data_IF_322930418841
#
_entry.id   IF_322930418841
#
_cell.length_a   1.000
_cell.length_b   1.000
_cell.length_c   1.000
_cell.angle_alpha   90.00
_cell.angle_beta   90.00
_cell.angle_gamma   90.00
#
_symmetry.space_group_name_H-M   'P 1'
#
loop_
_entity.id
_entity.type
_entity.pdbx_description
1 polymer ?
#
# COMPACT_ATOMS: atom_id res chain seq x y z
N UNK A 1 4.03 22.20 1.65
CA UNK A 1 5.27 22.76 2.18
C UNK A 1 6.21 23.65 1.79
N UNK A 2 6.68 24.57 2.30
CA UNK A 2 7.94 25.45 2.07
C UNK A 2 9.10 24.61 2.28
N UNK A 3 9.25 23.98 2.95
CA UNK A 3 10.23 23.34 4.13
C UNK A 3 9.90 21.85 4.34
N UNK A 4 10.80 21.02 4.85
CA UNK A 4 9.92 19.51 4.86
C UNK A 4 11.51 19.14 5.72
N UNK A 5 11.26 18.54 6.78
CA UNK A 5 12.42 18.62 7.84
C UNK A 5 11.95 16.51 8.24
N UNK A 6 12.98 16.08 7.86
CA UNK A 6 13.05 14.46 8.29
C UNK A 6 13.80 14.19 8.98
N UNK A 7 13.93 14.14 10.39
CA UNK A 7 14.58 13.77 11.61
C UNK A 7 14.07 12.46 12.19
N UNK A 8 14.82 11.74 12.65
CA UNK A 8 14.82 10.05 12.92
C UNK A 8 14.45 10.57 14.47
N UNK A 9 14.97 11.26 14.90
CA UNK A 9 15.03 11.20 16.30
C UNK A 9 13.16 11.56 16.97
N UNK A 10 12.80 12.17 16.17
CA UNK A 10 11.86 12.47 16.27
C UNK A 10 10.30 11.12 16.64
N UNK A 11 11.00 10.12 15.59
CA UNK A 11 10.17 8.54 15.40
C UNK A 11 10.62 7.75 16.73
N UNK A 12 11.44 8.32 17.78
CA UNK A 12 11.88 7.37 18.96
C UNK A 12 11.01 6.76 19.58
N UNK A 13 9.66 7.30 19.84
CA UNK A 13 9.19 7.42 21.01
C UNK A 13 7.55 6.15 20.61
N UNK A 14 7.48 6.42 18.91
CA UNK A 14 6.04 5.49 18.67
C UNK A 14 6.45 3.94 19.00
N UNK A 15 5.04 3.56 19.28
CA UNK A 15 4.65 2.77 19.33
C UNK A 15 5.14 1.55 18.50
N UNK A 16 5.45 0.24 18.42
CA UNK A 16 5.84 -0.42 17.39
C UNK A 16 4.83 -0.85 16.67
N UNK A 17 3.60 -0.92 17.00
CA UNK A 17 2.06 -0.82 16.50
C UNK A 17 1.69 0.19 15.54
N UNK A 18 2.54 0.91 15.79
CA UNK A 18 2.44 2.59 15.38
C UNK A 18 3.49 2.52 14.20
N UNK A 19 4.71 2.59 14.33
CA UNK A 19 5.79 2.09 13.56
C UNK A 19 5.44 1.53 11.94
N UNK A 20 4.71 0.05 12.89
CA UNK A 20 4.80 -0.64 11.62
C UNK A 20 3.77 -0.18 10.53
N UNK A 21 2.04 0.12 11.38
CA UNK A 21 1.20 0.73 9.96
C UNK A 21 1.79 1.44 9.63
N UNK A 22 2.46 2.75 10.04
CA UNK A 22 3.12 3.65 9.07
C UNK A 22 4.19 3.28 8.27
N UNK A 23 5.04 2.20 8.55
CA UNK A 23 6.15 1.61 7.43
C UNK A 23 5.18 0.96 6.33
N UNK A 24 4.30 0.39 7.04
CA UNK A 24 3.44 -0.57 5.62
C UNK A 24 2.53 0.68 4.63
N UNK A 25 2.36 1.79 5.33
CA UNK A 25 1.96 2.25 4.30
C UNK A 25 3.19 2.97 3.55
N UNK A 26 3.72 3.22 3.75
CA UNK A 26 4.78 4.08 2.80
C UNK A 26 5.42 2.99 1.76
N UNK A 27 4.94 1.11 2.32
CA UNK A 27 5.53 -0.15 1.67
C UNK A 27 4.36 0.47 0.35
N UNK A 28 3.16 0.57 0.61
CA UNK A 28 2.11 0.98 -0.45
C UNK A 28 2.23 1.75 -0.73
N UNK A 29 2.76 2.71 -0.97
CA UNK A 29 3.06 4.28 -1.53
C UNK A 29 4.07 3.52 -2.61
N UNK A 30 5.38 3.04 -2.42
CA UNK A 30 5.91 3.02 -3.32
C UNK A 30 5.53 1.14 -4.42
N UNK A 31 4.47 0.65 -4.03
CA UNK A 31 4.26 -0.60 -4.63
C UNK A 31 3.13 -0.17 -5.52
N UNK A 32 2.35 1.05 -5.32
CA UNK A 32 1.38 1.54 -5.82
C UNK A 32 1.42 1.96 -6.92
N UNK A 33 2.58 3.38 -6.43
CA UNK A 33 2.92 4.05 -7.26
C UNK A 33 3.72 3.72 -8.73
N UNK A 34 4.49 2.06 -7.92
CA UNK A 34 5.36 1.61 -9.19
C UNK A 34 4.31 0.61 -10.34
N UNK A 35 3.43 0.41 -9.46
CA UNK A 35 2.35 -0.98 -10.42
C UNK A 35 1.12 0.37 -10.78
N UNK A 36 1.36 1.47 -10.78
CA UNK A 36 0.06 2.28 -11.17
C UNK A 36 0.18 2.07 -12.87
N UNK A 37 -0.73 2.42 -13.64
CA UNK A 37 -1.44 2.76 -14.96
C UNK A 37 -0.18 3.43 -15.50
N UNK A 38 0.82 2.81 -16.55
CA UNK A 38 1.28 3.95 -17.08
C UNK A 38 1.11 5.33 -17.36
N UNK A 39 1.82 6.51 -17.57
CA UNK A 39 1.62 7.81 -17.93
C UNK A 39 0.98 7.73 -19.33
N UNK A 40 1.70 7.40 -19.82
CA UNK A 40 1.04 7.20 -21.32
C UNK A 40 -0.30 6.71 -22.34
N UNK A 41 -0.89 6.01 -20.91
CA UNK A 41 -2.02 5.43 -21.22
C UNK A 41 -3.51 6.16 -20.42
N UNK A 42 -2.43 7.35 -19.25
CA UNK A 42 -3.50 8.38 -19.17
C UNK A 42 -4.50 9.13 -19.77
N UNK A 43 -5.86 9.17 -19.44
CA UNK A 43 -6.61 10.08 -21.08
C UNK A 43 -6.04 11.36 -21.07
N UNK A 44 -5.74 12.74 -21.94
CA UNK A 44 -5.68 13.43 -22.02
C UNK A 44 -6.23 14.39 -21.27
N UNK A 45 -6.32 15.50 -20.26
CA UNK A 45 -6.85 16.45 -19.87
C UNK A 45 -7.59 17.45 -21.37
N UNK A 46 -8.84 18.21 -20.96
CA UNK A 46 -9.18 19.16 -22.09
C UNK A 46 -7.95 20.24 -21.89
N UNK A 47 -7.60 20.58 -21.12
CA UNK A 47 -6.83 22.16 -21.00
C UNK A 47 -6.03 21.88 -19.70
N UNK A 48 -4.97 22.66 -19.60
CA UNK A 48 -3.65 22.71 -18.25
C UNK A 48 -4.17 23.02 -17.11
N UNK A 49 -5.29 23.46 -16.86
CA UNK A 49 -5.81 23.60 -15.67
C UNK A 49 -6.85 22.03 -14.92
N UNK A 50 -6.71 21.36 -15.84
CA UNK A 50 -7.33 19.79 -15.69
C UNK A 50 -6.20 19.01 -15.69
N UNK A 51 -4.75 19.35 -15.29
CA UNK A 51 -4.11 18.51 -15.51
C UNK A 51 -4.22 17.71 -13.99
N UNK A 52 -4.25 16.32 -13.89
CA UNK A 52 -4.27 15.63 -12.86
C UNK A 52 -2.81 15.82 -11.60
N UNK A 53 -3.13 15.62 -10.29
CA UNK A 53 -2.08 15.79 -9.34
C UNK A 53 -0.99 14.31 -9.53
N UNK A 54 -1.73 13.55 -10.14
CA UNK A 54 -0.81 12.26 -10.26
C UNK A 54 -0.91 12.03 -11.90
N UNK A 55 0.37 11.33 -12.63
CA UNK A 55 0.45 11.12 -13.98
C UNK A 55 0.16 9.42 -14.18
N UNK A 56 0.28 8.66 -12.96
CA UNK A 56 0.57 7.19 -13.27
C UNK A 56 2.17 7.12 -13.53
N UNK A 57 2.70 5.55 -12.98
CA UNK A 57 3.78 5.19 -13.16
C UNK A 57 4.53 6.17 -14.41
N UNK A 58 5.88 6.16 -13.92
CA UNK A 58 6.79 6.78 -15.39
C UNK A 58 8.49 6.56 -14.78
N UNK A 59 9.11 6.81 -15.74
CA UNK A 59 10.75 6.05 -15.37
C UNK A 59 11.19 7.34 -14.28
N UNK A 60 10.93 8.04 -13.77
CA UNK A 60 11.35 9.20 -12.85
C UNK A 60 10.74 8.65 -11.35
N UNK A 61 9.45 8.40 -11.41
CA UNK A 61 8.72 8.10 -10.07
C UNK A 61 9.39 6.42 -9.88
N UNK A 62 9.99 5.83 -10.93
CA UNK A 62 10.10 4.86 -10.24
C UNK A 62 11.31 4.40 -10.14
N UNK A 63 12.33 5.08 -10.22
CA UNK A 63 13.54 5.18 -9.60
C UNK A 63 13.44 5.37 -8.38
N UNK A 64 12.68 5.99 -7.88
CA UNK A 64 12.56 6.25 -5.88
C UNK A 64 11.66 5.16 -5.46
N UNK A 65 10.73 4.97 -6.49
CA UNK A 65 9.48 3.83 -5.48
C UNK A 65 10.48 2.23 -5.63
N UNK A 66 11.58 2.18 -6.84
CA UNK A 66 12.28 0.86 -6.49
C UNK A 66 13.02 0.72 -5.04
N UNK A 67 13.70 1.92 -5.45
CA UNK A 67 14.56 2.11 -4.08
C UNK A 67 14.28 2.25 -2.64
N UNK A 68 13.05 2.45 -2.25
CA UNK A 68 11.93 2.35 -1.19
C UNK A 68 11.82 1.71 -1.14
N UNK A 69 11.22 0.13 -2.14
CA UNK A 69 11.33 -1.10 -1.83
C UNK A 69 12.02 -1.50 -1.23
N UNK A 70 13.10 -1.62 -1.69
CA UNK A 70 14.63 -2.27 -1.37
C UNK A 70 14.77 -1.71 0.28
N UNK A 71 14.64 -0.36 0.37
CA UNK A 71 15.43 0.33 1.61
C UNK A 71 13.81 -0.60 2.78
N UNK A 72 12.58 -0.86 2.31
CA UNK A 72 11.59 -1.17 3.12
C UNK A 72 11.63 -2.95 3.48
N UNK A 73 12.42 -3.47 2.65
CA UNK A 73 12.85 -5.01 2.79
C UNK A 73 13.67 -5.41 3.61
N UNK A 74 14.37 -4.63 3.94
CA UNK A 74 15.84 -4.56 4.67
C UNK A 74 15.55 -3.93 6.35
N UNK A 75 15.25 -2.98 6.03
CA UNK A 75 15.12 -2.15 7.30
C UNK A 75 13.60 -1.74 8.08
N UNK A 76 12.18 -2.25 7.42
CA UNK A 76 11.09 -2.17 7.84
C UNK A 76 10.91 -3.20 8.98
N UNK A 77 11.73 -4.46 8.88
CA UNK A 77 10.97 -5.42 10.25
C UNK A 77 12.42 -4.99 11.46
N UNK A 78 13.54 -4.77 10.94
CA UNK A 78 14.40 -4.01 12.29
C UNK A 78 13.73 -2.80 12.86
N UNK A 79 13.30 -1.93 11.89
CA UNK A 79 12.84 -0.54 12.89
C UNK A 79 11.86 -1.06 13.66
N UNK A 80 10.80 -2.08 13.39
CA UNK A 80 9.31 -2.26 14.49
C UNK A 80 10.15 -3.07 14.90
N UNK A 81 10.79 -4.27 15.04
CA UNK A 81 11.41 -5.28 16.15
C UNK A 81 12.35 -4.52 17.34
N UNK A 82 13.11 -3.41 17.16
CA UNK A 82 13.92 -2.75 17.85
C UNK A 82 13.77 -1.34 17.73
N UNK A 83 13.24 -0.52 18.25
CA UNK A 83 12.69 1.08 18.10
C UNK A 83 14.36 1.90 18.58
N UNK A 84 15.51 1.12 19.01
CA UNK A 84 16.27 1.31 19.42
C UNK A 84 17.62 1.56 18.01
N UNK A 85 17.39 0.68 17.35
CA UNK A 85 18.16 0.48 15.97
C UNK A 85 17.96 1.85 15.07
N UNK A 86 18.95 2.86 15.41
CA UNK A 86 18.60 4.48 14.77
C UNK A 86 18.98 4.19 13.09
N UNK A 87 19.90 3.57 13.12
CA UNK A 87 19.80 3.11 11.05
C UNK A 87 19.00 2.30 10.49
N UNK A 88 18.04 1.88 11.27
CA UNK A 88 16.90 1.33 10.57
C UNK A 88 15.75 2.16 10.55
N UNK A 89 15.68 3.05 11.57
CA UNK A 89 14.84 4.36 11.73
C UNK A 89 15.19 5.10 10.57
N UNK A 90 16.07 5.69 10.83
CA UNK A 90 17.08 6.67 9.34
C UNK A 90 16.48 6.07 8.22
N UNK A 91 17.18 4.75 7.79
CA UNK A 91 16.72 4.34 6.52
C UNK A 91 15.40 4.07 6.36
N UNK A 92 14.47 3.96 7.08
CA UNK A 92 13.05 4.13 7.04
C UNK A 92 12.24 5.39 6.98
N UNK A 93 12.92 6.61 7.30
CA UNK A 93 12.42 8.37 6.88
C UNK A 93 13.02 8.21 5.73
N UNK A 94 13.87 8.17 5.38
CA UNK A 94 14.55 7.89 3.66
C UNK A 94 14.07 7.46 2.57
N UNK A 95 13.08 6.18 3.20
CA UNK A 95 12.28 5.25 2.57
C UNK A 95 11.17 5.92 2.59
N UNK A 96 10.83 6.54 2.95
CA UNK A 96 9.18 7.46 3.10
C UNK A 96 9.64 8.42 2.10
N UNK A 97 10.35 9.51 2.54
CA UNK A 97 10.91 10.40 1.43
C UNK A 97 11.22 10.19 0.28
N UNK A 98 11.36 9.48 -0.12
CA UNK A 98 11.23 8.72 -1.52
C UNK A 98 10.51 8.33 -1.80
N UNK A 99 9.71 7.07 -1.31
CA UNK A 99 8.36 6.72 -1.62
C UNK A 99 7.71 8.18 -1.80
N UNK A 100 7.44 9.36 -1.17
CA UNK A 100 6.94 10.26 -1.06
C UNK A 100 6.78 10.88 -2.33
N UNK A 101 8.58 10.98 -3.12
CA UNK A 101 8.69 11.45 -4.05
C UNK A 101 8.34 10.60 -5.52
N UNK A 102 8.28 9.36 -5.28
CA UNK A 102 7.97 8.70 -6.41
C UNK A 102 5.99 8.85 -6.60
N UNK A 103 5.22 8.46 -5.58
CA UNK A 103 4.19 8.84 -5.56
C UNK A 103 3.67 9.98 -5.57
N UNK A 104 4.02 11.01 -5.27
CA UNK A 104 4.17 12.31 -5.49
C UNK A 104 3.98 12.42 -6.80
N UNK A 105 4.33 11.90 -8.11
CA UNK A 105 3.63 12.48 -9.34
C UNK A 105 3.36 11.37 -9.89
N UNK A 106 3.70 9.60 -9.35
CA UNK A 106 3.13 8.63 -10.18
C UNK A 106 1.40 8.31 -9.03
N UNK A 107 1.00 8.60 -8.14
CA UNK A 107 0.01 8.65 -7.62
C UNK A 107 0.16 7.54 -7.07
N UNK A 108 -0.85 6.82 -6.43
CA UNK A 108 -1.59 5.73 -5.69
C UNK A 108 -2.43 4.76 -6.55
N UNK A 109 -3.54 3.75 -6.03
CA UNK A 109 -4.56 3.00 -6.88
C UNK A 109 -5.59 2.21 -5.33
N UNK A 110 -6.03 1.31 -6.09
CA UNK A 110 -6.68 0.25 -5.47
C UNK A 110 -6.80 0.33 -4.06
N UNK A 111 -5.29 -0.26 -3.66
CA UNK A 111 -5.56 -0.22 -2.35
C UNK A 111 -5.75 0.86 -0.96
N UNK A 112 -4.97 2.11 -1.13
CA UNK A 112 -5.50 3.54 -0.78
C UNK A 112 -7.43 3.56 -1.10
N UNK A 113 -7.62 3.40 -2.20
CA UNK A 113 -9.21 3.76 -2.55
C UNK A 113 -9.74 2.51 -2.22
N UNK A 114 -9.69 1.53 -1.96
CA UNK A 114 -10.56 0.01 -0.82
C UNK A 114 -10.34 0.92 1.07
N UNK A 115 -9.04 1.52 1.00
CA UNK A 115 -8.41 1.97 2.44
C UNK A 115 -9.51 2.77 3.34
N UNK A 116 -9.96 3.76 2.14
CA UNK A 116 -11.26 4.35 3.05
C UNK A 116 -12.24 4.23 4.12
N UNK A 117 -12.95 3.72 2.90
CA UNK A 117 -14.17 3.05 3.60
C UNK A 117 -13.95 1.68 4.93
N UNK A 118 -12.86 1.10 4.70
CA UNK A 118 -12.04 0.37 6.01
C UNK A 118 -11.48 1.43 6.75
N UNK A 119 -11.24 2.47 7.05
CA UNK A 119 -11.21 3.08 7.74
C UNK A 119 -11.86 4.02 8.40
N UNK A 120 -13.45 4.39 7.36
CA UNK A 120 -13.99 5.28 7.78
C UNK A 120 -15.51 5.01 8.48
N UNK A 121 -14.94 3.57 8.00
CA UNK A 121 -16.82 2.65 8.26
C UNK A 121 -16.30 1.42 10.09
N UNK A 122 -15.33 1.89 10.64
CA UNK A 122 -15.12 0.56 11.46
C UNK A 122 -15.82 1.05 12.73
N UNK A 123 -16.48 0.02 12.45
CA UNK A 123 -17.43 0.13 14.38
C UNK A 123 -16.48 -0.46 15.98
N UNK A 124 -16.19 -1.31 15.90
CA UNK A 124 -15.26 -1.68 17.47
C UNK A 124 -13.92 -2.03 17.27
N UNK A 125 -12.96 -1.77 15.74
CA UNK A 125 -11.71 -2.24 16.31
C UNK A 125 -10.61 -1.37 16.75
N UNK A 126 -9.60 -1.67 17.88
CA UNK A 126 -9.12 -1.09 18.31
C UNK A 126 -7.46 -1.27 18.29
N UNK A 127 -6.83 -0.81 17.77
CA UNK A 127 -5.52 -1.63 17.34
C UNK A 127 -4.89 -0.59 18.77
N UNK A 128 -3.67 -1.89 19.55
CA UNK A 128 -2.46 -1.81 20.04
C UNK A 128 -1.67 -0.82 19.54
N UNK A 129 -1.31 0.19 20.74
CA UNK A 129 -0.45 1.39 20.64
C UNK A 129 -1.30 2.76 20.39
N UNK A 130 -2.16 2.71 19.89
CA UNK A 130 -2.73 4.07 19.46
C UNK A 130 -3.90 4.10 20.91
N UNK A 131 -3.13 5.52 21.35
CA UNK A 131 -4.23 6.24 22.49
C UNK A 131 -5.42 7.57 22.19
N UNK A 132 -6.81 6.39 21.29
CA UNK A 132 -7.80 7.35 20.84
C UNK A 132 -8.76 6.41 21.89
N UNK A 133 -9.46 7.56 22.06
CA UNK A 133 -11.57 7.08 22.44
C UNK A 133 -12.49 5.87 21.60
N UNK A 134 -12.19 6.14 20.20
CA UNK A 134 -12.82 5.74 19.41
C UNK A 134 -12.30 4.50 18.90
N UNK A 135 -13.04 3.60 18.02
CA UNK A 135 -12.68 2.69 16.80
C UNK A 135 -11.96 2.99 15.84
N UNK A 136 -11.12 2.53 15.61
CA UNK A 136 -10.07 2.98 14.59
C UNK A 136 -9.13 2.40 13.92
N UNK A 137 -9.14 1.83 12.62
CA UNK A 137 -8.32 1.15 11.65
C UNK A 137 -7.30 1.76 11.40
N UNK A 138 -5.99 1.93 10.98
CA UNK A 138 -5.11 2.60 11.15
C UNK A 138 -4.90 2.60 9.60
N UNK A 139 -4.92 4.20 9.06
CA UNK A 139 -4.66 3.61 7.76
C UNK A 139 -3.35 3.01 7.07
N UNK A 140 -2.06 3.02 7.58
CA UNK A 140 -1.22 2.19 6.40
C UNK A 140 -1.65 0.51 6.70
N UNK A 141 -2.76 -0.24 7.55
CA UNK A 141 -3.51 -0.96 7.92
C UNK A 141 -4.51 -1.41 7.31
N UNK A 142 -5.18 -0.12 7.28
CA UNK A 142 -6.45 -0.43 5.85
C UNK A 142 -6.11 -0.59 4.49
N UNK A 143 -5.01 0.02 4.55
CA UNK A 143 -4.24 -0.09 2.78
C UNK A 143 -3.66 -1.48 2.82
N UNK A 144 -3.04 -1.93 3.64
CA UNK A 144 -2.60 -2.80 3.62
C UNK A 144 -2.91 -4.36 3.40
N UNK A 145 -4.18 -4.40 4.33
CA UNK A 145 -5.25 -5.96 4.75
C UNK A 145 -5.74 -5.87 3.14
N UNK A 146 -5.86 -4.84 2.10
CA UNK A 146 -6.63 -5.22 0.48
C UNK A 146 -5.07 -5.74 0.05
N UNK A 147 -4.16 -5.52 0.24
CA UNK A 147 -3.02 -5.62 -0.99
C UNK A 147 -2.57 -6.66 -1.66
N UNK A 148 -2.75 -7.89 -0.87
CA UNK A 148 -2.73 -8.80 -1.77
C UNK A 148 -3.60 -9.64 -2.97
N UNK A 149 -4.90 -9.15 -2.14
CA UNK A 149 -6.37 -9.70 -3.04
C UNK A 149 -6.13 -8.66 -4.14
N UNK A 150 -5.27 -7.38 -4.23
CA UNK A 150 -5.09 -6.55 -5.52
C UNK A 150 -3.81 -6.48 -6.44
N UNK A 151 -2.81 -6.66 -5.65
CA UNK A 151 -1.87 -7.44 -6.57
C UNK A 151 -1.58 -8.70 -7.32
N UNK A 152 -2.71 -9.74 -6.53
CA UNK A 152 -3.80 -10.79 -7.51
C UNK A 152 -4.40 -10.35 -8.36
N UNK A 153 -5.37 -9.03 -8.77
CA UNK A 153 -6.14 -8.75 -9.73
C UNK A 153 -5.77 -7.91 -10.75
N UNK A 154 -3.97 -7.12 -10.71
CA UNK A 154 -3.52 -5.75 -11.11
C UNK A 154 -2.38 -6.86 -11.92
N UNK A 155 -1.69 -7.96 -11.44
CA UNK A 155 -0.53 -8.44 -12.10
C UNK A 155 -0.62 -8.83 -13.93
N UNK A 156 -1.99 -8.74 -13.91
CA UNK A 156 -2.16 -9.17 -15.47
C UNK A 156 -1.54 -7.84 -16.24
N UNK A 157 -1.88 -6.69 -15.81
CA UNK A 157 -1.46 -5.89 -16.45
C UNK A 157 0.16 -5.56 -17.25
N UNK A 158 0.57 -5.64 -15.57
CA UNK A 158 2.56 -5.65 -15.89
C UNK A 158 3.51 -6.81 -15.20
N UNK A 159 3.11 -8.13 -15.70
CA UNK A 159 3.21 -9.15 -14.49
C UNK A 159 5.27 -8.90 -14.27
N UNK A 160 5.62 -8.23 -15.46
CA UNK A 160 7.29 -7.74 -15.23
C UNK A 160 7.23 -6.84 -13.94
N UNK A 161 6.88 -5.70 -13.70
CA UNK A 161 6.44 -4.78 -12.28
C UNK A 161 5.94 -5.42 -11.60
N UNK A 162 5.04 -6.30 -11.47
CA UNK A 162 5.11 -6.87 -10.25
C UNK A 162 6.24 -7.84 -9.69
N UNK A 163 6.78 -8.76 -10.22
CA UNK A 163 7.95 -9.54 -10.03
C UNK A 163 9.29 -8.84 -9.87
N UNK A 164 9.43 -7.32 -11.04
CA UNK A 164 10.41 -6.54 -10.18
C UNK A 164 10.19 -5.92 -8.76
N UNK A 165 9.28 -5.68 -8.50
CA UNK A 165 8.36 -5.03 -7.05
C UNK A 165 8.73 -6.14 -6.08
N UNK A 166 8.63 -7.25 -5.87
CA UNK A 166 8.52 -8.49 -5.58
C UNK A 166 10.02 -8.43 -5.19
N UNK A 167 10.68 -8.91 -5.89
CA UNK A 167 12.43 -8.90 -6.43
C UNK A 167 12.89 -7.74 -4.98
N UNK A 168 12.63 -6.51 -5.44
CA UNK A 168 12.60 -5.10 -4.79
C UNK A 168 12.52 -5.21 -3.23
N UNK A 169 11.18 -6.07 -2.94
CA UNK A 169 11.04 -6.44 -1.46
C UNK A 169 11.67 -7.49 -0.92
N UNK A 170 12.72 -8.02 -1.64
CA UNK A 170 13.21 -8.80 -1.33
C UNK A 170 12.64 -10.91 -1.49
N UNK A 171 11.50 -10.66 -2.66
CA UNK A 171 11.42 -11.96 -2.72
C UNK A 171 12.27 -12.45 -3.72
N UNK A 172 12.84 -13.62 -4.05
CA UNK A 172 13.43 -14.35 -5.28
C UNK A 172 12.22 -14.89 -6.63
N UNK A 173 12.77 -14.41 -7.26
CA UNK A 173 11.82 -14.61 -8.31
C UNK A 173 12.51 -15.05 -9.83
N UNK A 174 13.98 -16.33 -9.43
CA UNK A 174 14.87 -16.64 -10.59
C UNK A 174 13.50 -17.68 -11.10
N UNK A 175 12.84 -18.66 -10.63
CA UNK A 175 11.69 -19.32 -11.53
C UNK A 175 10.22 -19.10 -11.58
N UNK A 176 10.06 -17.66 -11.43
CA UNK A 176 9.00 -16.94 -11.15
C UNK A 176 7.90 -17.04 -12.62
N UNK A 177 6.92 -17.54 -13.28
CA UNK A 177 6.29 -17.27 -14.19
C UNK A 177 5.78 -15.73 -14.68
N UNK A 178 5.43 -15.45 -15.54
CA UNK A 178 4.41 -14.05 -15.58
C UNK A 178 3.01 -14.40 -15.18
N UNK A 179 2.75 -15.78 -14.98
CA UNK A 179 1.61 -15.67 -14.51
C UNK A 179 1.46 -15.82 -13.27
N UNK A 180 2.62 -15.88 -12.51
CA UNK A 180 2.65 -16.80 -10.85
C UNK A 180 3.28 -14.76 -10.35
N UNK A 181 3.27 -13.44 -11.05
CA UNK A 181 3.70 -12.65 -10.34
C UNK A 181 2.52 -12.09 -9.30
N UNK A 182 1.43 -12.01 -9.76
CA UNK A 182 0.24 -11.61 -8.65
C UNK A 182 0.27 -12.56 -7.44
N UNK A 183 0.69 -14.04 -7.12
CA UNK A 183 1.23 -14.44 -6.49
C UNK A 183 2.31 -14.33 -5.63
N UNK A 184 3.20 -14.45 -6.24
CA UNK A 184 4.25 -14.12 -5.88
C UNK A 184 4.75 -12.68 -4.77
N UNK A 185 4.30 -11.96 -5.47
CA UNK A 185 4.06 -10.29 -4.68
C UNK A 185 3.10 -10.49 -3.69
N UNK A 186 1.84 -11.14 -3.42
CA UNK A 186 0.96 -11.11 -2.66
C UNK A 186 1.67 -11.52 -1.47
N UNK A 187 2.33 -13.00 -1.64
CA UNK A 187 2.69 -13.64 -0.33
C UNK A 187 4.21 -13.15 0.03
N UNK A 188 4.47 -12.11 -1.03
CA UNK A 188 5.62 -11.39 -0.44
C UNK A 188 5.41 -9.94 0.78
N UNK A 189 3.89 -9.65 0.53
CA UNK A 189 3.17 -8.29 1.09
C UNK A 189 3.00 -9.25 2.42
N UNK A 190 2.24 -10.56 2.37
CA UNK A 190 1.39 -11.39 3.51
C UNK A 190 2.97 -11.78 4.52
N UNK A 191 4.12 -11.76 3.98
CA UNK A 191 5.12 -12.12 4.90
C UNK A 191 5.36 -10.69 5.40
N UNK A 192 5.07 -9.50 4.89
CA UNK A 192 5.71 -8.25 5.48
C UNK A 192 4.46 -7.90 7.15
N UNK A 193 3.45 -8.17 6.35
CA UNK A 193 1.94 -8.15 7.52
C UNK A 193 2.30 -8.88 8.52
N UNK A 194 2.68 -10.56 8.15
CA UNK A 194 2.60 -11.80 9.48
C UNK A 194 4.03 -11.05 10.04
N UNK A 195 5.06 -10.23 9.77
CA UNK A 195 6.16 -10.21 10.23
C UNK A 195 6.08 -9.06 11.02
N UNK A 196 5.48 -8.18 10.58
CA UNK A 196 4.64 -6.88 11.54
C UNK A 196 3.93 -7.14 12.32
N UNK A 197 2.83 -8.15 12.83
CA UNK A 197 1.88 -8.82 13.31
C UNK A 197 0.77 -8.18 12.98
N UNK A 198 0.31 -7.70 11.54
CA UNK A 198 -0.83 -7.21 11.34
C UNK A 198 -2.30 -8.22 11.28
N UNK A 199 -3.00 -7.91 11.11
CA UNK A 199 -4.08 -8.62 11.13
C UNK A 199 -4.45 -9.55 9.55
N UNK A 200 -4.75 -10.62 10.17
CA UNK A 200 -5.54 -11.46 8.65
C UNK A 200 -7.01 -11.25 8.21
N UNK A 201 -6.64 -10.03 7.02
CA UNK A 201 -7.45 -9.61 6.35
C UNK A 201 -8.73 -8.56 7.37
N UNK A 202 -9.71 -8.36 6.65
CA UNK A 202 -10.89 -7.66 7.01
C UNK A 202 -11.45 -8.11 7.99
N UNK A 203 -11.44 -9.08 7.69
CA UNK A 203 -12.32 -9.83 9.00
C UNK A 203 -11.99 -9.98 10.55
N UNK A 204 -10.03 -9.90 10.53
CA UNK A 204 -9.56 -9.67 11.58
C UNK A 204 -9.68 -8.07 12.45
N UNK A 205 -10.52 -6.98 12.06
CA UNK A 205 -10.80 -6.05 11.97
C UNK A 205 -12.04 -5.40 12.04
N UNK A 206 -13.15 -6.65 12.32
CA UNK A 206 -14.40 -6.71 12.70
C UNK A 206 -15.30 -6.52 11.39
N UNK A 207 -15.08 -6.47 10.04
CA UNK A 207 -15.95 -6.53 8.85
C UNK A 207 -16.55 -7.91 8.82
N UNK A 208 -17.71 -7.73 7.72
CA UNK A 208 -18.55 -9.06 7.50
C UNK A 208 -18.53 -9.57 6.22
N UNK A 209 -18.81 -10.09 5.45
CA UNK A 209 -18.99 -10.63 4.29
C UNK A 209 -20.18 -9.63 3.75
N UNK A 210 -21.19 -9.37 4.77
CA UNK A 210 -22.71 -8.12 4.35
C UNK A 210 -22.06 -6.55 4.35
N UNK A 211 -20.79 -6.58 5.47
CA UNK A 211 -20.15 -5.02 5.02
C UNK A 211 -19.70 -4.30 3.27
N UNK A 212 -19.79 -5.40 2.73
CA UNK A 212 -18.77 -5.49 1.37
C UNK A 212 -19.91 -4.37 0.31
N UNK A 213 -20.73 -4.46 0.38
CA UNK A 213 -21.75 -3.47 -0.18
C UNK A 213 -21.54 -2.31 0.27
N UNK A 214 -21.61 -1.65 1.11
CA UNK A 214 -20.93 -0.75 1.26
C UNK A 214 -19.69 -0.29 1.53
N UNK A 215 -18.89 -0.84 1.85
CA UNK A 215 -17.53 -0.76 1.58
C UNK A 215 -17.27 -0.62 -0.02
N UNK A 216 -17.95 -1.09 -1.19
CA UNK A 216 -17.82 -0.74 -2.32
C UNK A 216 -18.53 0.32 -3.00
N UNK A 217 -19.95 0.83 -2.21
CA UNK A 217 -20.26 2.04 -2.13
C UNK A 217 -19.22 3.15 -1.92
N UNK A 218 -18.52 3.16 -0.91
CA UNK A 218 -17.56 4.34 -0.11
C UNK A 218 -15.95 4.43 -1.00
N UNK A 219 -15.44 2.96 -2.26
CA UNK A 219 -14.76 2.99 -2.44
C UNK A 219 -15.10 3.50 -4.36
N UNK A 220 -16.19 3.48 -4.42
CA UNK A 220 -16.62 3.77 -5.89
C UNK A 220 -16.22 5.41 -5.97
N UNK A 221 -16.26 6.42 -5.15
CA UNK A 221 -16.40 7.83 -5.27
C UNK A 221 -14.57 8.25 -5.51
N UNK A 222 -14.10 7.05 -4.79
CA UNK A 222 -12.67 7.49 -5.01
C UNK A 222 -11.92 7.76 -6.09
N UNK A 223 -12.33 8.13 -7.25
CA UNK A 223 -11.63 8.50 -8.44
C UNK A 223 -10.58 8.68 -8.67
N UNK A 224 -10.25 9.65 -7.67
CA UNK A 224 -8.78 10.64 -7.71
C UNK A 224 -7.79 9.12 -7.51
N UNK A 225 -7.66 8.24 -6.98
CA UNK A 225 -7.14 6.91 -7.10
C UNK A 225 -7.33 5.79 -7.65
N UNK A 226 -8.29 5.59 -7.35
CA UNK A 226 -8.83 4.08 -8.23
C UNK A 226 -8.65 4.49 -9.61
N UNK A 227 -8.86 5.46 -10.37
CA UNK A 227 -8.45 5.37 -11.85
C UNK A 227 -6.64 5.88 -11.94
N UNK A 228 -6.19 5.52 -11.28
CA UNK A 228 -4.63 5.01 -11.37
C UNK A 228 -4.30 3.36 -11.58
N UNK A 229 -5.12 2.73 -11.10
CA UNK A 229 -5.00 1.29 -11.20
C UNK A 229 -4.87 1.08 -12.52
N UNK A 230 -3.66 -0.06 -13.03
CA UNK A 230 -3.43 -0.64 -14.04
C UNK A 230 -4.39 -1.57 -14.80
N UNK A 231 -5.55 -1.84 -14.29
CA UNK A 231 -6.71 -2.68 -14.39
C UNK A 231 -8.01 -2.12 -13.67
N UNK A 232 -8.85 -1.99 -14.41
CA UNK A 232 -10.36 -1.21 -13.95
C UNK A 232 -10.52 -2.20 -12.96
N UNK A 233 -11.32 -1.30 -11.82
CA UNK A 233 -12.11 -2.16 -11.37
C UNK A 233 -13.81 -1.09 -10.46
N UNK A 234 -14.50 -1.69 -11.40
CA UNK A 234 -15.50 -1.45 -11.08
C UNK A 234 -16.46 -2.45 -10.10
N UNK A 235 -17.56 -1.52 -9.72
CA UNK A 235 -18.39 -2.47 -8.47
C UNK A 235 -18.35 -4.02 -8.51
N UNK A 236 -18.49 -5.03 -9.44
CA UNK A 236 -17.88 -6.38 -9.89
C UNK A 236 -16.27 -6.60 -9.16
N UNK A 237 -16.01 -6.12 -9.62
CA UNK A 237 -14.37 -6.42 -8.99
C UNK A 237 -14.33 -5.91 -7.57
N UNK A 238 -14.72 -4.65 -7.24
CA UNK A 238 -14.39 -4.70 -5.60
C UNK A 238 -14.85 -5.49 -4.94
N UNK A 239 -16.02 -5.89 -5.16
CA UNK A 239 -17.20 -6.76 -4.11
C UNK A 239 -15.91 -7.83 -4.05
N UNK A 240 -15.04 -8.58 -5.30
CA UNK A 240 -14.35 -9.99 -4.94
C UNK A 240 -13.87 -9.15 -4.60
N UNK A 241 -12.54 -8.22 -4.53
CA UNK A 241 -11.53 -7.68 -4.05
C UNK A 241 -11.45 -7.94 -2.88
N UNK A 242 -12.64 -7.16 -2.42
CA UNK A 242 -13.19 -7.17 -0.85
C UNK A 242 -12.98 -8.73 0.04
N UNK A 243 -14.13 -9.31 -0.46
CA UNK A 243 -13.80 -10.61 -0.43
C UNK A 243 -12.57 -11.70 0.10
N UNK A 244 -11.70 -10.95 -1.14
CA UNK A 244 -10.95 -12.00 -1.04
C UNK A 244 -9.94 -11.51 -0.37
N UNK A 245 -10.22 -10.27 1.02
CA UNK A 245 -9.12 -9.28 1.43
C UNK A 245 -9.84 -9.80 2.84
N UNK A 246 -11.04 -10.52 2.72
CA UNK A 246 -11.64 -11.14 4.44
C UNK A 246 -10.33 -11.69 4.97
N UNK A 247 -10.03 -12.85 4.61
CA UNK A 247 -8.35 -13.52 4.96
C UNK A 247 -7.66 -13.62 3.96
N UNK A 248 -6.27 -13.07 4.71
CA UNK A 248 -5.63 -13.27 3.59
C UNK A 248 -4.61 -14.39 3.73
N UNK A 249 -4.41 -15.03 4.64
CA UNK A 249 -3.66 -16.48 5.01
C UNK A 249 -4.32 -17.18 5.44
N UNK A 250 -3.89 -18.38 5.66
CA UNK A 250 -4.76 -19.64 6.33
C UNK A 250 -3.72 -19.66 7.59
#
# INVERSE_FOLDING_TARGET
>A
PTLGIVDSDNTRTLPPSVAASAGLDVLSHALESYTAMPYGERPMPAGPLERPAYQGSNPISDVWALRALELMAKFLPRAVADPTDDEARAQMLLAAAMAGIGFGNAGVHLPHGMSYPVAGMVREFRPSGYAVAHPLVPHGMSVILNTPAVVRFTHSADPERHLQAAAALGADISDASPAEAGEVLAERVIYFMKTLGMPNGLGAVGYTVEDIPSLVEGTLPQHRVTKLSPRTAGSEELAMLFENSMTVWE
#
